data_IF_281462412912
#
_entry.id   IF_281462412912
#
_cell.length_a   1.000
_cell.length_b   1.000
_cell.length_c   1.000
_cell.angle_alpha   90.00
_cell.angle_beta   90.00
_cell.angle_gamma   90.00
#
_symmetry.space_group_name_H-M   'P 1'
#
loop_
_entity.id
_entity.type
_entity.pdbx_description
1 polymer ?
#
# COMPACT_ATOMS: atom_id res chain seq x y z
N UNK A 1 -15.96 29.88 2.94
CA UNK A 1 -14.91 29.25 2.48
C UNK A 1 -15.07 28.78 1.07
N UNK A 2 -14.99 29.30 -0.37
CA UNK A 2 -14.75 28.55 -1.34
C UNK A 2 -13.80 27.71 -1.61
N UNK A 3 -14.19 26.26 -1.83
CA UNK A 3 -13.14 24.77 -2.15
C UNK A 3 -12.02 24.76 -3.17
N UNK A 4 -12.27 26.38 -3.92
CA UNK A 4 -11.76 26.46 -5.64
C UNK A 4 -10.43 26.46 -5.42
N UNK A 5 -9.45 26.38 -4.17
CA UNK A 5 -7.99 26.46 -4.95
C UNK A 5 -6.82 25.62 -3.70
N UNK A 6 -7.31 24.58 -3.16
CA UNK A 6 -6.65 23.75 -2.40
C UNK A 6 -5.89 22.28 -3.53
N UNK A 7 -4.61 23.29 -3.44
CA UNK A 7 -3.25 22.47 -4.44
C UNK A 7 -3.28 21.06 -4.38
N UNK A 8 -3.13 20.45 -5.53
CA UNK A 8 -3.59 18.90 -5.20
C UNK A 8 -2.15 18.20 -4.62
N UNK A 9 -1.31 18.66 -4.27
CA UNK A 9 0.03 18.21 -3.27
C UNK A 9 -0.15 18.67 -2.01
N UNK A 10 -1.15 19.79 -1.66
CA UNK A 10 -1.49 19.52 -0.30
C UNK A 10 -2.19 18.51 0.22
N UNK A 11 -3.31 17.94 -0.85
CA UNK A 11 -4.12 16.89 -0.74
C UNK A 11 -3.23 15.73 -0.22
N UNK A 12 -2.16 15.59 -1.71
CA UNK A 12 -1.24 14.27 -1.22
C UNK A 12 -0.34 14.43 0.10
N UNK A 13 -0.32 15.19 0.64
CA UNK A 13 0.43 15.46 1.94
C UNK A 13 -0.93 14.96 3.16
N UNK A 14 -1.81 15.06 3.03
CA UNK A 14 -2.96 14.89 4.04
C UNK A 14 -3.08 12.80 3.68
N UNK A 15 -3.29 12.60 2.80
CA UNK A 15 -3.48 11.29 2.47
C UNK A 15 -2.27 10.62 2.58
N UNK A 16 -1.19 10.71 2.65
CA UNK A 16 0.12 10.25 3.11
C UNK A 16 0.16 9.92 4.69
N UNK A 17 -0.86 10.81 5.31
CA UNK A 17 -0.94 10.36 6.67
C UNK A 17 -1.78 9.19 7.09
N UNK A 18 -2.29 8.78 6.26
CA UNK A 18 -3.54 7.76 6.71
C UNK A 18 -2.64 6.72 6.00
N UNK A 19 -2.41 5.66 7.02
CA UNK A 19 -1.84 4.05 6.95
C UNK A 19 -2.65 2.80 7.04
N UNK A 20 -1.94 1.97 6.20
CA UNK A 20 -2.41 0.98 5.53
C UNK A 20 -3.25 -0.09 7.36
N UNK A 21 -3.78 -0.38 7.24
CA UNK A 21 -4.21 -1.08 8.42
C UNK A 21 -3.36 -2.83 8.92
N UNK A 22 -3.01 -2.94 7.39
CA UNK A 22 -1.93 -4.50 7.49
C UNK A 22 -0.78 -4.11 7.18
N UNK A 23 -0.62 -2.88 7.03
CA UNK A 23 1.20 -2.68 7.18
C UNK A 23 0.86 -1.32 7.75
N UNK A 24 0.99 -0.70 8.68
CA UNK A 24 1.18 0.48 9.83
C UNK A 24 2.17 1.57 9.57
N UNK A 25 3.63 0.85 8.72
CA UNK A 25 4.62 1.70 8.78
C UNK A 25 4.60 2.17 7.22
N UNK A 26 3.32 1.93 6.20
CA UNK A 26 3.21 2.57 4.88
C UNK A 26 1.83 3.22 4.77
N UNK A 27 2.01 4.43 4.32
CA UNK A 27 0.76 5.07 3.79
C UNK A 27 0.40 4.52 3.01
N UNK A 28 -1.30 4.94 2.34
CA UNK A 28 -1.77 4.91 1.31
C UNK A 28 -1.06 5.42 -0.03
N UNK A 29 -0.38 6.24 -0.38
CA UNK A 29 0.70 7.71 -0.93
C UNK A 29 1.83 6.19 -0.93
N UNK A 30 2.22 6.00 -0.19
CA UNK A 30 3.83 5.38 -0.50
C UNK A 30 3.22 3.48 -1.20
N UNK A 31 1.94 3.31 -0.79
CA UNK A 31 1.59 1.51 -1.50
C UNK A 31 0.78 2.12 -2.84
N UNK A 32 0.72 3.20 -3.16
CA UNK A 32 0.11 3.40 -4.77
C UNK A 32 -1.47 3.32 -4.86
N UNK A 33 -1.87 3.20 -3.59
CA UNK A 33 -3.44 3.25 -3.73
C UNK A 33 -3.93 4.15 -3.88
N UNK A 34 -3.80 5.18 -3.73
CA UNK A 34 -4.80 6.10 -4.07
C UNK A 34 -4.25 6.62 -6.50
N UNK A 35 -4.90 6.34 -6.80
CA UNK A 35 -4.70 6.32 -8.18
C UNK A 35 -4.93 7.76 -8.88
N UNK A 36 -5.91 8.68 -8.25
CA UNK A 36 -6.14 9.96 -9.36
C UNK A 36 -7.00 10.66 -8.26
N UNK A 37 -6.96 12.13 -8.25
CA UNK A 37 -7.99 12.94 -7.08
C UNK A 37 -8.51 13.52 -7.95
N UNK A 38 -9.60 13.97 -8.85
CA UNK A 38 -10.61 14.85 -9.18
C UNK A 38 -11.07 15.77 -8.61
N UNK A 39 -11.04 16.67 -8.67
CA UNK A 39 -12.15 17.96 -7.72
C UNK A 39 -12.62 18.77 -8.98
N UNK A 40 -14.20 18.32 -8.53
CA UNK A 40 -14.64 19.55 -9.22
C UNK A 40 -15.34 20.06 -8.76
N UNK A 41 -16.23 21.07 -8.92
CA UNK A 41 -16.32 22.82 -8.47
C UNK A 41 -17.09 22.52 -6.62
N UNK A 42 -17.78 21.16 -6.91
CA UNK A 42 -18.18 21.17 -5.42
C UNK A 42 -17.79 19.86 -4.76
N UNK A 43 -17.22 19.01 -5.53
CA UNK A 43 -17.26 17.50 -4.94
C UNK A 43 -15.21 17.06 -5.47
N UNK A 44 -15.11 16.25 -4.57
CA UNK A 44 -13.84 15.97 -4.34
C UNK A 44 -14.01 14.01 -4.70
N UNK A 45 -13.56 14.21 -5.58
CA UNK A 45 -13.73 12.33 -5.73
C UNK A 45 -11.97 12.13 -5.66
N UNK A 46 -11.90 10.84 -4.82
CA UNK A 46 -10.77 10.42 -4.36
C UNK A 46 -10.79 9.04 -5.24
N UNK A 47 -10.02 8.55 -6.32
CA UNK A 47 -9.86 7.08 -7.17
C UNK A 47 -8.93 5.81 -6.22
N UNK A 48 -9.26 5.27 -5.72
CA UNK A 48 -8.61 4.51 -5.09
C UNK A 48 -8.33 2.64 -5.19
N UNK A 49 -7.57 2.20 -5.64
CA UNK A 49 -7.23 0.58 -5.85
C UNK A 49 -6.84 0.12 -4.55
N UNK A 50 -7.03 -1.41 -4.53
CA UNK A 50 -7.03 -2.48 -3.89
C UNK A 50 -5.44 -3.40 -4.38
N UNK A 51 -4.80 -3.40 -3.13
CA UNK A 51 -3.70 -4.49 -3.13
C UNK A 51 -3.86 -5.74 -3.52
N UNK A 52 -4.74 -6.23 -3.22
CA UNK A 52 -5.60 -7.16 -3.57
C UNK A 52 -7.05 -7.25 -3.81
N UNK A 53 -7.82 -8.56 -4.68
CA UNK A 53 -8.97 -8.32 -4.61
C UNK A 53 -9.76 -8.73 -2.97
N UNK A 54 -10.68 -8.04 -2.78
CA UNK A 54 -11.68 -8.46 -1.85
C UNK A 54 -11.00 -8.17 0.00
N UNK A 55 -9.73 -7.00 -0.45
CA UNK A 55 -9.20 -6.27 0.91
C UNK A 55 -10.32 -5.91 1.58
N UNK A 56 -10.35 -6.39 2.94
CA UNK A 56 -11.25 -5.56 3.95
C UNK A 56 -10.84 -4.79 4.42
N UNK A 57 -9.16 -3.89 4.31
CA UNK A 57 -8.89 -2.68 4.94
C UNK A 57 -9.31 -1.95 3.95
N UNK A 58 -10.23 -1.97 2.15
CA UNK A 58 -10.49 -0.85 1.92
C UNK A 58 -11.22 -0.37 2.25
N UNK A 59 -12.47 -0.73 3.08
CA UNK A 59 -13.76 0.30 3.35
C UNK A 59 -13.22 1.42 4.81
N UNK A 60 -12.18 0.08 5.15
CA UNK A 60 -11.47 1.11 6.33
C UNK A 60 -10.88 2.50 6.04
N UNK A 61 -9.82 1.97 4.80
CA UNK A 61 -9.29 3.14 3.85
C UNK A 61 -9.80 4.27 3.45
N UNK A 62 -11.32 3.96 2.91
CA UNK A 62 -12.40 4.91 2.22
C UNK A 62 -12.84 5.81 3.31
N UNK A 63 -13.09 5.44 4.84
CA UNK A 63 -13.70 5.99 5.47
C UNK A 63 -12.73 6.87 5.95
N UNK A 64 -11.40 7.09 6.61
CA UNK A 64 -10.49 7.59 6.89
C UNK A 64 -10.08 8.79 5.34
N UNK A 65 -10.03 8.57 4.33
CA UNK A 65 -9.88 9.19 3.84
C UNK A 65 -11.14 10.74 3.60
N UNK A 66 -12.35 9.95 3.71
CA UNK A 66 -13.48 10.69 4.11
C UNK A 66 -13.42 11.50 5.29
N UNK A 67 -13.21 11.41 6.70
CA UNK A 67 -12.87 11.68 7.35
C UNK A 67 -11.78 12.83 7.33
N UNK A 68 -10.61 12.50 6.77
CA UNK A 68 -9.48 13.28 6.89
C UNK A 68 -9.56 14.53 5.84
N UNK A 69 -10.15 14.12 4.72
CA UNK A 69 -11.01 15.31 3.80
C UNK A 69 -12.34 15.98 4.53
N UNK A 70 -12.82 15.94 5.15
CA UNK A 70 -14.02 16.39 5.59
C UNK A 70 -13.24 17.48 6.68
N UNK A 71 -12.42 17.17 7.65
CA UNK A 71 -11.53 17.86 8.60
C UNK A 71 -10.85 19.19 7.76
N UNK A 72 -10.47 19.13 6.77
CA UNK A 72 -10.55 19.91 5.65
C UNK A 72 -11.52 20.90 4.67
N UNK A 73 -12.43 20.71 4.94
CA UNK A 73 -14.13 21.35 5.05
C UNK A 73 -14.82 20.81 3.73
N UNK A 74 -14.00 19.99 3.21
CA UNK A 74 -14.91 19.47 2.38
C UNK A 74 -16.21 18.39 2.65
N UNK A 75 -16.85 18.59 1.85
CA UNK A 75 -18.78 18.51 2.75
C UNK A 75 -19.05 17.32 1.80
N UNK A 76 -18.38 17.31 0.32
CA UNK A 76 -18.79 16.22 -0.93
C UNK A 76 -17.66 15.41 -0.79
N UNK A 77 -17.07 14.38 -0.49
CA UNK A 77 -16.08 13.75 -0.62
C UNK A 77 -16.75 12.05 -1.13
N UNK A 78 -16.44 11.55 -2.34
CA UNK A 78 -16.46 10.49 -2.95
C UNK A 78 -15.46 9.47 -3.41
N UNK A 79 -15.27 8.12 -2.73
CA UNK A 79 -14.77 7.70 -2.70
C UNK A 79 -14.66 6.26 -3.62
N UNK A 80 -13.76 6.35 -5.17
CA UNK A 80 -14.51 5.31 -6.11
C UNK A 80 -13.26 4.19 -5.99
N UNK A 81 -13.73 2.99 -5.77
CA UNK A 81 -12.90 2.02 -5.79
C UNK A 81 -12.61 1.40 -6.98
N UNK A 82 -11.37 1.43 -7.87
CA UNK A 82 -11.34 0.74 -8.98
C UNK A 82 -10.70 -0.64 -8.76
N UNK A 83 -10.78 -1.71 -10.00
CA UNK A 83 -10.49 -2.85 -9.77
C UNK A 83 -9.43 -3.04 -11.39
N UNK A 84 -9.74 -2.15 -12.21
CA UNK A 84 -8.67 -2.23 -13.26
C UNK A 84 -8.11 -0.74 -13.56
N UNK A 85 -7.21 -0.30 -13.61
CA UNK A 85 -5.63 -1.55 -13.84
C UNK A 85 -5.53 -2.12 -12.57
N UNK A 86 -5.17 -3.44 -12.23
CA UNK A 86 -4.68 -4.44 -11.19
C UNK A 86 -3.53 -3.74 -10.96
N UNK A 87 -3.86 -3.53 -9.60
CA UNK A 87 -2.61 -2.78 -8.57
C UNK A 87 -0.80 -3.41 -9.14
N UNK A 88 -0.15 -3.05 -9.19
CA UNK A 88 0.89 -3.24 -9.30
C UNK A 88 2.11 -2.73 -8.07
N UNK A 89 2.82 -4.00 -8.03
CA UNK A 89 4.30 -2.90 -7.46
C UNK A 89 5.00 -1.72 -7.79
N UNK A 90 4.49 -1.49 -9.23
CA UNK A 90 5.40 -0.82 -9.74
C UNK A 90 4.91 0.77 -9.35
N UNK A 91 3.46 0.69 -8.50
CA UNK A 91 3.20 2.00 -8.42
C UNK A 91 3.81 2.18 -6.52
N UNK A 92 4.18 1.48 -5.95
CA UNK A 92 4.84 1.61 -4.57
C UNK A 92 6.06 2.70 -4.66
N UNK A 93 6.34 3.47 -3.44
CA UNK A 93 7.17 4.73 -3.47
C UNK A 93 8.49 3.80 -3.37
N UNK A 94 9.65 4.17 -3.38
CA UNK A 94 11.02 3.82 -2.91
C UNK A 94 11.12 4.28 -1.86
N UNK A 95 10.75 5.30 -1.09
CA UNK A 95 10.87 5.14 0.62
C UNK A 95 10.05 4.00 1.14
N UNK A 96 8.40 3.43 0.76
CA UNK A 96 7.63 2.18 0.79
C UNK A 96 8.56 1.26 0.93
N UNK A 97 9.55 0.71 -0.35
CA UNK A 97 10.16 -0.78 -0.30
C UNK A 97 11.08 -0.14 0.73
N UNK A 98 12.09 1.19 1.03
CA UNK A 98 12.71 1.28 2.36
C UNK A 98 11.77 0.55 3.53
N UNK A 99 11.08 1.64 3.98
CA UNK A 99 10.07 0.94 5.13
C UNK A 99 10.00 -0.07 5.22
N UNK A 100 9.11 -0.87 4.32
CA UNK A 100 8.69 -2.26 4.51
C UNK A 100 10.22 -2.86 5.02
N UNK A 101 11.44 -2.51 4.91
CA UNK A 101 12.89 -3.70 4.41
C UNK A 101 13.08 -3.22 5.84
N UNK A 102 12.74 -2.18 6.51
CA UNK A 102 13.21 -1.49 7.66
C UNK A 102 11.94 -2.21 8.93
N UNK A 103 10.99 -2.01 8.23
CA UNK A 103 9.75 -2.75 9.54
C UNK A 103 10.31 -4.87 9.39
N UNK A 104 11.47 -5.00 8.74
CA UNK A 104 11.15 -6.45 8.76
C UNK A 104 10.35 -7.34 7.49
N UNK A 105 9.90 -6.66 6.41
CA UNK A 105 8.91 -7.33 5.60
C UNK A 105 9.88 -7.04 4.26
N UNK A 106 10.16 -8.25 3.30
CA UNK A 106 10.83 -8.33 1.87
C UNK A 106 10.01 -7.69 1.15
N UNK A 107 10.89 -6.56 0.36
CA UNK A 107 9.82 -6.24 -0.45
C UNK A 107 9.45 -6.59 -2.08
N UNK A 108 8.76 -6.38 -3.05
CA UNK A 108 8.05 -7.09 -3.97
C UNK A 108 9.03 -7.14 -4.76
N UNK A 109 9.44 -8.02 -5.83
CA UNK A 109 10.32 -7.65 -6.60
C UNK A 109 9.65 -8.02 -7.86
N UNK A 110 10.49 -7.50 -9.51
CA UNK A 110 9.62 -7.34 -10.59
C UNK A 110 9.09 -8.78 -11.09
N UNK A 111 8.83 -9.75 -10.37
CA UNK A 111 8.86 -11.18 -10.61
C UNK A 111 6.92 -11.16 -10.78
N UNK A 112 6.33 -11.17 -11.54
CA UNK A 112 4.72 -11.81 -11.24
C UNK A 112 4.38 -13.25 -10.82
N UNK A 113 5.43 -13.48 -9.78
CA UNK A 113 4.78 -14.74 -9.48
C UNK A 113 5.56 -14.86 -8.47
N UNK A 114 5.54 -15.31 -7.13
CA UNK A 114 6.04 -15.59 -5.69
C UNK A 114 7.16 -16.38 -6.12
N UNK A 115 8.40 -16.01 -5.52
CA UNK A 115 9.77 -16.68 -5.84
C UNK A 115 10.05 -18.01 -4.63
N UNK A 116 10.08 -19.25 -5.43
CA UNK A 116 10.48 -19.95 -4.59
C UNK A 116 11.77 -20.10 -3.14
N UNK A 117 12.58 -19.37 -4.14
CA UNK A 117 13.98 -18.96 -3.25
C UNK A 117 14.11 -17.16 -3.25
N UNK A 118 15.53 -17.17 -3.17
CA UNK A 118 16.32 -15.73 -3.76
C UNK A 118 15.34 -14.83 -3.35
N UNK A 119 14.98 -14.29 -2.17
CA UNK A 119 14.39 -13.24 -1.79
C UNK A 119 15.36 -12.93 -0.75
N UNK A 120 15.51 -11.64 -1.08
CA UNK A 120 16.78 -10.99 0.12
C UNK A 120 16.07 -11.23 1.72
N UNK A 121 16.68 -12.05 2.42
CA UNK A 121 16.19 -11.78 4.05
C UNK A 121 16.39 -10.23 4.37
N UNK A 122 15.69 -10.03 4.79
CA UNK A 122 15.38 -8.00 5.38
C UNK A 122 16.57 -7.97 6.65
N UNK A 123 16.87 -9.10 7.55
CA UNK A 123 17.44 -8.75 8.45
C UNK A 123 18.96 -9.38 8.32
N UNK A 124 19.47 -10.11 7.72
CA UNK A 124 20.87 -10.47 7.30
C UNK A 124 21.22 -10.38 6.07
N UNK A 125 20.61 -9.71 5.02
CA UNK A 125 20.56 -9.38 3.44
C UNK A 125 21.31 -10.56 3.08
N UNK A 126 20.84 -12.02 3.38
CA UNK A 126 20.99 -13.48 2.42
C UNK A 126 19.84 -13.44 1.53
N UNK A 127 20.70 -13.93 0.47
CA UNK A 127 19.57 -14.35 -0.95
C UNK A 127 19.33 -16.10 -0.40
N UNK A 128 19.74 -16.52 0.48
CA UNK A 128 19.40 -17.98 0.67
C UNK A 128 18.23 -18.18 1.39
N UNK A 129 17.36 -17.91 0.68
CA UNK A 129 15.74 -18.00 1.60
C UNK A 129 15.01 -19.12 0.52
N UNK A 130 13.81 -19.49 1.56
CA UNK A 130 12.85 -20.85 1.23
C UNK A 130 11.22 -20.39 1.66
N UNK A 131 10.45 -20.51 0.45
CA UNK A 131 9.24 -20.47 0.26
C UNK A 131 8.62 -21.45 1.41
N UNK A 132 8.05 -21.07 2.42
CA UNK A 132 7.18 -21.70 3.72
C UNK A 132 6.01 -21.78 3.11
N UNK A 133 5.29 -20.59 3.43
CA UNK A 133 3.71 -20.35 2.71
C UNK A 133 3.50 -19.65 2.00
N UNK A 134 2.64 -19.90 0.48
CA UNK A 134 2.11 -18.59 -0.28
C UNK A 134 1.16 -17.36 0.65
N UNK A 135 0.62 -17.93 1.58
CA UNK A 135 -0.10 -17.12 2.65
C UNK A 135 0.77 -16.80 3.99
N UNK A 136 0.74 -15.34 4.07
CA UNK A 136 1.56 -15.09 5.35
C UNK A 136 1.03 -14.24 6.43
N UNK A 137 0.92 -13.41 7.30
CA UNK A 137 0.09 -12.70 8.12
C UNK A 137 -1.11 -11.89 7.42
N UNK A 138 -0.75 -11.56 5.97
CA UNK A 138 -2.19 -10.99 5.49
C UNK A 138 -2.27 -11.33 4.44
N UNK A 139 -3.72 -11.02 2.94
CA UNK A 139 -3.46 -11.80 1.84
C UNK A 139 -2.70 -11.28 0.88
N UNK A 140 -1.96 -9.92 1.17
CA UNK A 140 -0.86 -9.80 0.01
C UNK A 140 0.48 -10.16 0.82
N UNK A 141 0.89 -10.96 1.75
CA UNK A 141 2.26 -11.52 1.81
C UNK A 141 2.09 -12.90 1.97
N UNK A 142 3.48 -13.64 1.44
CA UNK A 142 3.78 -14.84 1.73
C UNK A 142 4.81 -14.99 2.88
N UNK A 143 5.04 -15.83 3.34
CA UNK A 143 6.06 -16.27 4.34
C UNK A 143 7.34 -17.34 4.18
N UNK A 144 8.33 -16.66 4.20
CA UNK A 144 9.79 -17.22 3.81
C UNK A 144 10.48 -17.36 5.38
N UNK A 145 11.77 -18.15 5.05
CA UNK A 145 12.66 -18.85 6.17
C UNK A 145 13.91 -18.24 5.87
N UNK A 146 14.84 -17.42 6.05
CA UNK A 146 16.23 -17.18 6.36
C UNK A 146 16.93 -18.44 6.45
N UNK A 147 17.72 -19.19 5.36
CA UNK A 147 18.17 -20.51 5.56
C UNK A 147 19.75 -20.05 6.66
N UNK A 148 20.39 -19.15 6.61
CA UNK A 148 21.52 -18.75 7.06
C UNK A 148 21.07 -18.34 8.55
N UNK A 149 20.35 -17.25 9.09
CA UNK A 149 20.06 -16.72 10.31
C UNK A 149 18.77 -17.65 10.72
N UNK A 150 18.36 -18.56 10.08
CA UNK A 150 16.81 -18.87 10.74
C UNK A 150 16.03 -18.45 10.79
N UNK A 151 15.88 -16.80 10.59
CA UNK A 151 14.61 -16.14 10.93
C UNK A 151 13.38 -16.05 9.89
N UNK A 152 11.83 -16.60 10.45
CA UNK A 152 11.43 -15.99 9.37
C UNK A 152 10.98 -14.84 9.14
N UNK A 153 10.21 -14.44 7.88
CA UNK A 153 10.11 -13.45 7.52
C UNK A 153 8.82 -13.25 6.83
N UNK A 154 8.39 -12.24 6.14
CA UNK A 154 6.96 -11.95 5.39
C UNK A 154 7.32 -10.93 4.18
N UNK A 155 6.92 -11.82 3.07
CA UNK A 155 7.61 -11.22 1.72
C UNK A 155 6.22 -10.76 1.38
N UNK A 156 6.09 -9.00 0.98
CA UNK A 156 4.94 -8.57 0.11
C UNK A 156 4.49 -8.88 -1.47
N UNK A 157 3.63 -9.86 -1.59
CA UNK A 157 3.26 -10.38 -3.09
C UNK A 157 3.04 -9.52 -4.04
N UNK A 158 3.47 -9.85 -5.20
CA UNK A 158 3.18 -8.76 -6.61
C UNK A 158 2.19 -9.40 -7.11
N UNK A 159 1.42 -7.96 -7.90
CA UNK A 159 0.04 -8.71 -8.21
C UNK A 159 0.16 -8.05 -9.62
#
# INVERSE_FOLDING_TARGET
>A
MKASTIDKKVLYAYLEEIKDPEVPVLSIIDLGIVRDIKLNDDELEVIITSTYTGCPAMDMIATAIRVELNTLGFKKVKVTQTISPAWTTDWMSEEGKRKLQEYGIAPPDKRFAIPKDGVECPLCHSSYTRLVSEFGSTACKALYQCNDCKEPFDYFKCH
#
